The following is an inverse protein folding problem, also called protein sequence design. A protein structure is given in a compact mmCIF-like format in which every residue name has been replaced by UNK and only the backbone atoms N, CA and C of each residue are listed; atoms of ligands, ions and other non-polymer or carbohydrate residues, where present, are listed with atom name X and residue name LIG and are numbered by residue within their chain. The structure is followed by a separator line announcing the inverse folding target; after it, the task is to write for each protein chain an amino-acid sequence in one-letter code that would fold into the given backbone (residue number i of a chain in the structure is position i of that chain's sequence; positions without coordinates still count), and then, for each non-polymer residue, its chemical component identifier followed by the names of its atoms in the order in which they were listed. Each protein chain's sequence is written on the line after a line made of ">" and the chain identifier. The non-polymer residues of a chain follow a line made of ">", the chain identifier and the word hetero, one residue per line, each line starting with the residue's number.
data_IF_762756058347
#
_entry.id   IF_762756058347
#
_cell.length_a   1.000
_cell.length_b   1.000
_cell.length_c   1.000
_cell.angle_alpha   90.00
_cell.angle_beta   90.00
_cell.angle_gamma   90.00
#
_symmetry.space_group_name_H-M   'P 1'
#
loop_
_entity.id
_entity.type
_entity.pdbx_description
1 polymer ?
#
# COMPACT_ATOMS: atom_id res chain seq x y z
N UNK A 1 1.18 -13.05 -10.31
CA UNK A 1 1.42 -13.09 -8.94
C UNK A 1 1.16 -11.36 -8.19
N UNK A 2 2.29 -10.64 -8.69
CA UNK A 2 1.70 -9.21 -8.39
C UNK A 2 0.52 -8.48 -8.42
N UNK A 3 -0.20 -8.78 -9.39
CA UNK A 3 -1.57 -8.19 -9.44
C UNK A 3 -2.91 -9.03 -8.47
N UNK A 4 -2.23 -10.59 -8.42
CA UNK A 4 -2.82 -11.17 -7.00
C UNK A 4 -3.01 -10.68 -5.86
N UNK A 5 -1.53 -10.03 -5.34
CA UNK A 5 -1.29 -9.39 -4.24
C UNK A 5 -2.36 -8.42 -4.27
N UNK A 6 -2.78 -7.34 -5.63
CA UNK A 6 -3.64 -6.03 -5.26
C UNK A 6 -4.91 -6.44 -4.61
N UNK A 7 -5.37 -7.97 -4.80
CA UNK A 7 -6.51 -8.28 -4.43
C UNK A 7 -6.34 -9.03 -2.84
N UNK A 8 -5.31 -9.74 -2.82
CA UNK A 8 -5.53 -10.78 -1.36
C UNK A 8 -4.44 -10.15 -0.11
N UNK A 9 -3.92 -8.58 -0.23
CA UNK A 9 -3.70 -8.30 0.72
C UNK A 9 -5.28 -7.40 1.42
N UNK A 10 -5.88 -7.80 0.77
CA UNK A 10 -7.02 -6.86 1.45
C UNK A 10 -7.56 -7.88 2.70
N UNK A 11 -7.33 -9.14 2.64
CA UNK A 11 -7.57 -10.06 3.63
C UNK A 11 -6.74 -9.69 5.07
N UNK A 12 -5.13 -9.51 5.39
CA UNK A 12 -4.49 -9.16 6.56
C UNK A 12 -4.48 -8.07 6.60
N UNK A 13 -4.97 -6.77 5.68
CA UNK A 13 -5.16 -5.24 5.95
C UNK A 13 -6.06 -5.32 6.98
N UNK A 14 -7.63 -6.04 6.67
CA UNK A 14 -8.67 -5.73 7.44
C UNK A 14 -8.44 -6.59 8.75
N UNK A 15 -8.46 -7.98 8.46
CA UNK A 15 -8.02 -9.00 9.34
C UNK A 15 -7.28 -8.94 10.89
N UNK A 16 -6.31 -8.59 10.26
CA UNK A 16 -4.71 -8.87 10.94
C UNK A 16 -3.86 -7.48 11.48
N UNK A 17 -4.47 -6.46 11.44
CA UNK A 17 -3.89 -5.13 11.21
C UNK A 17 -4.56 -4.30 12.79
N UNK A 18 -5.75 -4.89 13.08
CA UNK A 18 -6.50 -4.48 13.89
C UNK A 18 -5.85 -3.79 15.81
N UNK A 19 -5.79 -2.01 15.94
CA UNK A 19 -6.02 -1.50 17.08
C UNK A 19 -6.89 -1.06 18.09
N UNK A 20 -5.91 -0.87 19.34
CA UNK A 20 -7.39 -0.63 20.29
C UNK A 20 -8.68 -0.04 19.93
N UNK A 21 -9.82 0.77 20.24
CA UNK A 21 -10.99 1.41 19.99
C UNK A 21 -10.66 2.54 20.82
N UNK A 22 -9.79 2.70 21.40
CA UNK A 22 -9.05 4.08 21.68
C UNK A 22 -8.49 4.60 20.74
N UNK A 23 -8.01 4.30 19.48
CA UNK A 23 -7.57 4.40 18.33
C UNK A 23 -8.29 4.82 17.05
N UNK A 24 -9.32 4.27 17.74
CA UNK A 24 -10.51 4.51 16.29
C UNK A 24 -10.41 5.48 15.70
N UNK A 25 -9.74 6.84 15.84
CA UNK A 25 -9.73 7.94 14.80
C UNK A 25 -8.68 7.68 13.48
N UNK A 26 -7.89 7.00 14.18
CA UNK A 26 -6.58 6.56 13.55
C UNK A 26 -6.81 4.98 12.89
N UNK A 27 -7.85 3.98 13.08
CA UNK A 27 -8.36 2.92 12.04
C UNK A 27 -8.88 3.09 10.50
N UNK A 28 -7.82 2.17 10.02
CA UNK A 28 -8.67 2.11 8.23
C UNK A 28 -9.91 2.04 8.54
N UNK A 29 -10.50 2.34 7.46
CA UNK A 29 -11.52 2.01 6.85
C UNK A 29 -12.49 0.34 7.23
N UNK A 30 -11.43 -0.21 6.69
CA UNK A 30 -12.08 -1.70 6.72
C UNK A 30 -11.57 -2.28 8.62
N UNK A 31 -10.71 -1.67 9.34
CA UNK A 31 -10.34 -2.13 10.29
C UNK A 31 -11.73 -1.55 11.14
N UNK A 32 -12.18 -0.06 11.09
CA UNK A 32 -13.85 -0.09 11.64
C UNK A 32 -14.94 -0.56 11.05
N UNK A 33 -14.68 -0.92 9.84
CA UNK A 33 -15.79 -2.29 9.21
C UNK A 33 -15.47 -3.41 10.02
N UNK A 34 -14.46 -3.91 10.27
CA UNK A 34 -14.16 -5.53 10.83
C UNK A 34 -14.29 -5.00 12.47
N UNK A 35 -14.58 -4.42 13.15
CA UNK A 35 -14.98 -4.03 14.55
C UNK A 35 -16.73 -4.22 14.57
N UNK A 36 -17.61 -3.29 13.64
CA UNK A 36 -18.72 -3.85 13.32
C UNK A 36 -19.05 -4.63 12.57
N UNK A 37 -17.88 -5.62 12.92
CA UNK A 37 -18.87 -7.22 12.24
C UNK A 37 -18.89 -7.45 10.60
N UNK A 38 -18.64 -6.25 9.81
CA UNK A 38 -19.06 -5.89 8.86
C UNK A 38 -17.25 -6.29 8.10
N UNK A 39 -16.43 -6.67 8.05
CA UNK A 39 -15.11 -7.12 7.56
C UNK A 39 -15.17 -7.94 6.07
N UNK A 40 -16.46 -8.79 6.04
CA UNK A 40 -16.10 -9.88 4.99
C UNK A 40 -16.83 -8.47 3.62
N UNK A 41 -17.71 -7.72 4.46
CA UNK A 41 -18.27 -6.36 3.19
C UNK A 41 -16.86 -5.87 3.07
N UNK A 42 -16.74 -5.30 3.93
CA UNK A 42 -15.03 -4.35 3.50
C UNK A 42 -14.12 -5.12 2.51
N UNK A 43 -13.65 -6.52 2.81
CA UNK A 43 -12.90 -6.85 1.34
C UNK A 43 -13.81 -7.05 0.36
N UNK A 44 -14.84 -7.46 0.55
CA UNK A 44 -15.53 -7.55 -0.73
C UNK A 44 -15.70 -5.91 -1.64
N UNK A 45 -15.74 -4.91 -0.84
CA UNK A 45 -15.85 -3.79 -1.48
C UNK A 45 -14.25 -3.44 -2.39
N UNK A 46 -13.61 -3.34 -1.55
CA UNK A 46 -11.82 -3.79 -1.87
C UNK A 46 -11.97 -4.28 -3.32
N UNK A 47 -12.11 -5.64 -2.99
CA UNK A 47 -11.99 -6.25 -4.39
C UNK A 47 -12.87 -5.77 -5.81
N UNK A 48 -14.52 -4.95 -5.25
CA UNK A 48 -14.99 -4.24 -6.61
C UNK A 48 -14.42 -3.51 -6.98
N UNK A 49 -13.16 -2.66 -6.30
CA UNK A 49 -12.62 -1.55 -6.32
C UNK A 49 -11.43 -1.96 -7.28
N UNK A 50 -10.55 -3.22 -6.81
CA UNK A 50 -9.42 -3.55 -7.31
C UNK A 50 -10.15 -4.37 -9.19
N UNK A 51 -10.97 -4.77 -9.26
CA UNK A 51 -11.53 -5.51 -10.73
C UNK A 51 -11.72 -4.04 -11.09
N UNK A 52 -12.83 -3.16 -11.07
CA UNK A 52 -12.99 -1.94 -11.91
C UNK A 52 -12.09 -1.08 -12.08
N UNK A 53 -11.02 -0.75 -11.23
CA UNK A 53 -10.15 -0.29 -11.26
C UNK A 53 -9.00 -1.35 -12.59
N UNK A 54 -8.52 -2.61 -12.56
CA UNK A 54 -8.09 -3.54 -13.51
C UNK A 54 -8.71 -3.01 -14.99
N UNK A 55 -9.77 -2.88 -15.02
CA UNK A 55 -11.05 -2.38 -16.05
C UNK A 55 -10.28 -1.10 -16.72
N UNK A 56 -10.38 -0.42 -15.70
CA UNK A 56 -10.46 1.19 -15.95
C UNK A 56 -9.31 1.33 -16.52
N UNK A 57 -8.06 0.74 -15.93
CA UNK A 57 -6.57 1.14 -16.45
C UNK A 57 -6.37 0.59 -17.66
N UNK A 58 -7.20 -0.56 -17.79
CA UNK A 58 -6.84 -1.51 -19.37
C UNK A 58 -6.90 -0.34 -20.52
N UNK A 59 -8.23 0.17 -20.11
CA UNK A 59 -9.20 1.18 -20.67
C UNK A 59 -8.33 2.20 -21.58
N UNK A 60 -7.94 2.77 -20.76
CA UNK A 60 -7.05 3.91 -20.61
C UNK A 60 -5.13 3.85 -21.13
N UNK A 61 -5.01 2.45 -21.00
CA UNK A 61 -4.00 2.04 -20.99
C UNK A 61 -2.86 2.52 -22.56
N UNK A 62 -4.03 2.53 -23.55
CA UNK A 62 -3.26 2.91 -24.70
C UNK A 62 -2.79 4.47 -24.96
N UNK A 63 -3.67 5.25 -24.56
CA UNK A 63 -3.33 6.45 -24.24
C UNK A 63 -2.43 6.82 -23.61
N UNK A 64 -2.17 6.04 -22.07
CA UNK A 64 -0.95 6.31 -21.46
C UNK A 64 0.43 5.56 -22.20
N UNK A 65 0.14 4.46 -23.09
CA UNK A 65 1.68 4.26 -23.75
C UNK A 65 2.28 5.29 -24.70
N UNK A 66 1.15 6.19 -25.12
CA UNK A 66 2.03 7.23 -26.15
C UNK A 66 2.00 7.89 -25.51
N UNK A 67 1.64 8.35 -24.38
CA UNK A 67 1.07 9.88 -23.38
C UNK A 67 2.37 9.63 -22.49
N UNK A 68 2.96 8.74 -22.05
CA UNK A 68 3.86 8.90 -20.55
C UNK A 68 5.15 8.87 -20.90
N UNK A 69 5.62 8.57 -21.74
CA UNK A 69 7.51 9.07 -22.33
C UNK A 69 7.49 10.73 -22.55
N UNK A 70 6.49 10.93 -23.31
CA UNK A 70 6.18 12.40 -23.74
C UNK A 70 5.76 13.26 -22.18
N UNK A 71 5.32 13.15 -21.36
CA UNK A 71 4.74 13.36 -20.12
C UNK A 71 6.60 13.76 -19.10
N UNK A 72 7.04 12.53 -18.99
CA UNK A 72 8.21 12.21 -18.20
C UNK A 72 9.13 13.28 -18.72
N UNK A 73 9.51 13.44 -20.02
CA UNK A 73 10.41 14.01 -20.42
C UNK A 73 10.07 15.57 -20.29
N UNK A 74 9.25 16.78 -19.90
CA UNK A 74 9.04 17.24 -19.27
C UNK A 74 8.59 17.46 -18.06
N UNK A 75 8.14 16.58 -17.05
CA UNK A 75 8.59 16.34 -15.77
C UNK A 75 9.24 15.81 -15.22
N UNK A 76 10.79 15.33 -15.58
CA UNK A 76 11.45 14.68 -14.80
C UNK A 76 12.79 15.03 -13.94
N UNK A 77 12.88 16.52 -14.38
CA UNK A 77 13.27 17.71 -14.03
C UNK A 77 12.74 17.99 -12.79
N UNK A 78 11.40 18.08 -12.75
CA UNK A 78 10.55 18.76 -11.60
C UNK A 78 9.78 17.64 -10.45
N UNK A 79 10.80 16.78 -10.56
CA UNK A 79 10.17 15.42 -9.89
C UNK A 79 10.47 15.57 -8.75
N UNK A 80 11.74 16.23 -8.13
CA UNK A 80 12.65 16.38 -6.88
C UNK A 80 11.23 17.67 -6.25
N UNK A 81 11.11 18.16 -6.92
CA UNK A 81 10.00 19.58 -6.21
C UNK A 81 8.44 18.96 -6.18
N UNK A 82 8.13 18.18 -7.08
CA UNK A 82 6.51 17.17 -6.97
C UNK A 82 6.80 16.44 -5.84
N UNK A 83 8.04 15.97 -5.36
CA UNK A 83 8.31 14.76 -4.32
C UNK A 83 8.04 15.94 -2.97
N UNK A 84 8.81 17.26 -2.75
CA UNK A 84 8.49 17.72 -1.68
C UNK A 84 7.24 18.66 -1.79
N UNK A 85 6.65 18.79 -2.74
CA UNK A 85 5.30 19.58 -2.63
C UNK A 85 4.67 18.45 -2.18
N UNK A 86 4.68 17.62 -2.38
CA UNK A 86 3.72 16.27 -2.11
C UNK A 86 3.82 15.96 -0.07
N UNK A 87 5.24 15.72 -0.25
CA UNK A 87 5.71 15.50 1.08
C UNK A 87 4.72 16.90 2.02
N UNK A 88 5.11 17.98 1.99
CA UNK A 88 4.70 19.10 2.05
C UNK A 88 3.29 19.05 2.21
N UNK A 89 2.37 18.89 1.66
CA UNK A 89 1.26 18.63 1.31
C UNK A 89 0.66 17.58 2.95
N UNK A 90 1.06 16.62 2.64
CA UNK A 90 0.80 15.25 3.86
C UNK A 90 0.92 15.67 5.11
N UNK A 91 2.27 16.77 5.33
CA UNK A 91 2.68 17.31 6.62
C UNK A 91 1.57 18.31 6.99
N UNK A 92 0.96 18.97 5.97
CA UNK A 92 -0.06 20.18 6.25
C UNK A 92 -1.08 19.33 6.55
N UNK A 93 -1.24 18.09 6.56
CA UNK A 93 -3.03 17.46 6.68
C UNK A 93 -2.97 17.02 8.22
N UNK A 94 -1.59 16.97 9.02
CA UNK A 94 -1.55 16.13 10.17
C UNK A 94 -1.78 17.38 11.21
N UNK A 95 -2.59 17.00 12.12
CA UNK A 95 -3.24 17.91 13.28
C UNK A 95 -1.85 18.47 14.17
N UNK A 96 -0.34 17.51 14.30
CA UNK A 96 0.47 17.63 14.43
C UNK A 96 1.86 17.89 13.42
N UNK A 97 1.60 18.98 13.19
CA UNK A 97 2.46 19.11 11.62
C UNK A 97 4.21 18.96 12.36
N UNK A 98 4.23 19.65 13.57
CA UNK A 98 6.11 19.15 13.98
C UNK A 98 6.40 18.28 14.00
N UNK A 99 4.88 16.87 14.90
CA UNK A 99 5.70 15.64 14.83
C UNK A 99 5.70 15.00 13.26
N UNK A 100 4.85 15.65 12.65
CA UNK A 100 5.13 15.23 11.45
C UNK A 100 6.20 15.18 10.30
N UNK A 101 6.50 16.63 10.51
CA UNK A 101 7.87 17.04 9.80
C UNK A 101 9.21 16.51 10.46
N UNK A 102 9.03 15.96 12.05
CA UNK A 102 9.85 15.17 12.45
C UNK A 102 10.24 13.44 12.08
N UNK A 103 8.75 12.90 12.32
CA UNK A 103 8.68 11.87 11.96
C UNK A 103 9.17 11.57 10.61
N UNK A 104 9.32 12.44 8.85
CA UNK A 104 9.61 12.35 8.26
C UNK A 104 10.83 12.24 8.06
N UNK A 105 11.87 13.71 8.31
CA UNK A 105 12.90 13.95 8.33
C UNK A 105 13.52 12.61 8.97
N UNK A 106 13.15 12.35 10.29
CA UNK A 106 14.02 11.04 11.23
C UNK A 106 14.16 10.05 9.94
N UNK A 107 12.45 9.40 9.23
CA UNK A 107 12.39 8.32 8.50
C UNK A 107 13.61 8.51 6.84
N UNK A 108 13.71 9.47 6.87
CA UNK A 108 14.64 9.87 5.58
C UNK A 108 15.71 10.14 5.97
N UNK A 109 16.53 10.71 7.19
CA UNK A 109 17.67 10.24 7.38
C UNK A 109 17.91 8.44 7.93
N UNK A 110 17.03 7.62 8.47
CA UNK A 110 17.38 6.22 8.39
C UNK A 110 17.05 5.51 7.13
N UNK A 111 16.59 6.06 5.80
CA UNK A 111 16.81 5.99 4.86
C UNK A 111 17.88 6.22 3.73
N UNK A 112 18.36 6.94 4.29
CA UNK A 112 20.26 7.50 3.90
C UNK A 112 21.03 6.67 4.22
N UNK A 113 20.53 6.36 5.92
CA UNK A 113 21.52 5.45 6.12
C UNK A 113 21.79 3.91 5.79
N UNK A 114 20.30 3.45 5.74
CA UNK A 114 20.36 2.12 5.46
C UNK A 114 20.46 1.81 4.23
N UNK A 115 20.04 2.96 2.91
CA UNK A 115 20.50 2.38 1.50
C UNK A 115 21.75 2.37 1.51
N UNK A 116 23.10 2.83 2.41
CA UNK A 116 24.47 3.17 2.11
C UNK A 116 24.88 1.89 2.86
N UNK A 117 24.54 1.43 3.53
CA UNK A 117 24.75 0.39 4.35
C UNK A 117 25.63 -0.95 3.04
N UNK A 118 26.95 -1.07 3.45
CA UNK A 118 27.97 -2.26 2.62
C UNK A 118 27.16 -3.47 2.67
N UNK A 119 27.66 -4.36 1.63
CA UNK A 119 26.92 -6.06 1.87
C UNK A 119 25.91 -6.44 2.33
N UNK A 120 24.61 -5.37 2.24
CA UNK A 120 23.35 -5.93 2.84
C UNK A 120 22.37 -6.49 1.42
N UNK A 121 21.87 -7.80 1.64
CA UNK A 121 20.82 -8.13 0.85
C UNK A 121 19.85 -7.72 0.82
N UNK A 122 18.62 -7.18 0.13
CA UNK A 122 17.21 -6.38 -0.37
C UNK A 122 17.08 -5.45 1.03
N UNK A 123 17.60 -4.71 1.10
CA UNK A 123 17.79 -3.66 2.44
C UNK A 123 15.91 -3.24 2.45
N UNK A 124 15.17 -3.10 1.78
CA UNK A 124 13.76 -2.64 1.16
C UNK A 124 13.13 -3.78 2.77
N UNK A 125 13.76 -4.95 2.61
CA UNK A 125 12.62 -6.14 3.29
C UNK A 125 12.59 -5.83 5.04
N UNK A 126 14.09 -5.46 5.97
CA UNK A 126 14.06 -5.42 6.85
C UNK A 126 13.38 -4.38 7.12
N UNK A 127 13.70 -2.67 6.66
CA UNK A 127 13.61 -1.59 6.81
C UNK A 127 11.94 -1.34 6.30
N UNK A 128 11.49 -1.74 5.30
CA UNK A 128 9.82 -1.41 5.38
C UNK A 128 8.75 -2.60 6.06
N UNK A 129 9.29 -3.91 6.29
CA UNK A 129 9.00 -4.59 7.72
C UNK A 129 8.61 -4.30 8.88
N UNK A 130 10.12 -3.48 9.19
CA UNK A 130 10.22 -3.06 10.73
C UNK A 130 9.08 -1.41 10.73
N UNK A 131 9.32 -0.75 9.94
CA UNK A 131 8.69 0.36 9.51
C UNK A 131 7.04 0.42 9.24
N UNK A 132 6.44 -0.59 9.33
CA UNK A 132 4.75 -0.89 9.10
C UNK A 132 4.61 -2.17 9.71
N UNK A 133 5.26 -3.06 9.04
CA UNK A 133 4.58 -4.59 9.47
C UNK A 133 4.63 -4.71 11.05
N UNK A 134 6.15 -5.24 11.31
CA UNK A 134 6.27 -5.60 13.19
C UNK A 134 6.03 -4.55 13.88
N UNK A 135 6.45 -3.01 13.84
CA UNK A 135 5.78 -1.90 14.74
C UNK A 135 4.12 -2.35 14.91
N UNK A 136 3.33 -2.76 14.03
CA UNK A 136 1.97 -2.63 14.10
C UNK A 136 1.61 -3.95 15.00
N UNK A 137 2.34 -4.94 14.48
CA UNK A 137 1.89 -5.99 15.31
C UNK A 137 1.97 -6.10 16.18
N UNK A 138 3.48 -5.83 17.01
CA UNK A 138 3.52 -5.50 18.28
C UNK A 138 2.91 -4.51 19.07
N UNK A 139 2.22 -3.53 18.56
CA UNK A 139 1.47 -2.79 19.14
C UNK A 139 -0.05 -3.68 19.23
N UNK A 140 -0.26 -3.87 18.48
CA UNK A 140 -1.53 -5.21 18.04
C UNK A 140 -1.23 -6.38 19.38
N UNK A 141 0.01 -6.61 19.43
CA UNK A 141 0.41 -7.51 20.79
C UNK A 141 -0.18 -6.98 22.41
N UNK A 142 -0.09 -5.69 22.61
CA UNK A 142 -0.01 -5.32 23.93
C UNK A 142 -1.64 -5.07 24.52
N UNK A 143 -2.54 -4.97 23.18
CA UNK A 143 -3.74 -4.69 22.98
C UNK A 143 -4.72 -5.87 23.25
N UNK A 144 -5.61 -6.26 23.80
CA UNK A 144 -6.65 -7.09 23.77
C UNK A 144 -7.95 -6.99 23.02
N UNK A 145 -7.39 -6.83 21.91
CA UNK A 145 -8.41 -6.41 20.76
C UNK A 145 -9.41 -8.34 20.69
N UNK A 146 -10.59 -8.04 21.39
CA UNK A 146 -11.72 -8.81 20.77
C UNK A 146 -12.46 -8.85 19.15
N UNK A 147 -12.43 -9.34 18.21
CA UNK A 147 -13.10 -9.37 17.08
C UNK A 147 -14.33 -10.11 16.80
N UNK A 148 -15.69 -9.37 16.88
CA UNK A 148 -16.94 -9.67 17.29
C UNK A 148 -17.25 -11.10 15.71
N UNK A 149 -17.74 -11.42 15.96
CA UNK A 149 -19.03 -12.59 14.63
C UNK A 149 -18.71 -11.59 13.76
N UNK A 150 -18.22 -12.03 12.32
CA UNK A 150 -18.81 -11.59 11.42
C UNK A 150 -20.01 -11.70 10.65
N UNK A 151 -21.19 -10.88 10.19
CA UNK A 151 -21.73 -11.03 9.34
C UNK A 151 -21.96 -11.23 7.63
N UNK A 152 -22.12 -11.85 7.06
CA UNK A 152 -21.52 -12.38 6.11
C UNK A 152 -22.88 -12.21 4.64
N UNK A 153 -23.75 -12.04 5.42
CA UNK A 153 -25.06 -12.23 4.98
C UNK A 153 -26.09 -10.89 4.34
N UNK A 154 -25.59 -10.00 5.43
CA UNK A 154 -26.13 -8.37 4.86
C UNK A 154 -25.32 -8.22 3.63
N UNK A 155 -26.05 -8.27 2.89
CA UNK A 155 -25.21 -7.95 0.92
C UNK A 155 -25.72 -7.23 0.39
N UNK A 156 -26.56 -6.31 1.10
CA UNK A 156 -27.40 -4.96 0.43
C UNK A 156 -26.04 -3.77 0.03
N UNK A 157 -24.45 -4.01 -0.97
CA UNK A 157 -23.96 -2.74 -1.07
C UNK A 157 -24.88 -1.98 -1.83
N UNK A 158 -26.04 -1.07 -0.71
CA UNK A 158 -26.91 0.08 -1.77
C UNK A 158 -26.20 1.24 -1.45
N UNK A 159 -26.32 2.24 -2.66
CA UNK A 159 -25.88 3.78 -2.59
C UNK A 159 -24.53 3.81 -2.87
N UNK A 160 -23.93 3.24 -3.47
CA UNK A 160 -21.91 3.26 -3.84
C UNK A 160 -22.17 4.41 -5.25
N UNK A 161 -21.47 5.17 -5.54
CA UNK A 161 -21.07 5.91 -6.79
C UNK A 161 -20.15 5.25 -7.32
N UNK A 162 -19.85 4.15 -7.50
CA UNK A 162 -18.74 3.20 -7.94
C UNK A 162 -18.09 4.07 -9.22
N UNK A 163 -18.67 4.81 -9.78
CA UNK A 163 -17.95 4.98 -11.47
C UNK A 163 -17.07 6.57 -10.41
N UNK A 164 -17.85 7.57 -10.18
CA UNK A 164 -16.65 8.32 -9.04
C UNK A 164 -15.77 7.92 -8.51
N UNK A 165 -15.74 6.98 -7.65
CA UNK A 165 -15.24 5.87 -6.96
C UNK A 165 -13.88 5.84 -7.98
N UNK A 166 -14.27 5.02 -9.01
CA UNK A 166 -13.50 4.32 -9.62
C UNK A 166 -12.34 5.65 -10.54
N UNK A 167 -13.16 6.76 -11.00
CA UNK A 167 -12.59 8.04 -11.50
C UNK A 167 -11.53 8.69 -10.75
N UNK A 168 -11.99 8.69 -9.47
CA UNK A 168 -10.89 9.56 -8.37
C UNK A 168 -10.09 8.56 -8.11
N UNK A 169 -9.95 7.49 -7.98
CA UNK A 169 -9.00 6.34 -7.72
C UNK A 169 -8.22 6.36 -8.97
N UNK A 170 -8.82 6.57 -10.35
CA UNK A 170 -8.19 6.63 -11.59
C UNK A 170 -6.93 7.47 -11.40
N UNK A 171 -7.71 9.10 -11.29
CA UNK A 171 -7.04 10.44 -11.15
C UNK A 171 -5.44 10.62 -10.33
N UNK A 172 -6.33 10.16 -9.06
CA UNK A 172 -5.17 9.68 -7.82
C UNK A 172 -3.84 9.07 -8.55
N UNK A 173 -4.10 7.87 -8.91
CA UNK A 173 -2.99 6.78 -9.58
C UNK A 173 -1.98 7.50 -10.40
N UNK A 174 -2.69 7.94 -11.15
CA UNK A 174 -2.17 9.07 -12.24
C UNK A 174 -1.07 9.80 -12.08
N UNK A 175 -1.78 10.20 -10.95
CA UNK A 175 -0.60 11.87 -10.60
C UNK A 175 0.42 10.94 -9.53
N UNK A 176 0.74 9.79 -8.87
CA UNK A 176 1.42 9.68 -7.93
C UNK A 176 1.74 8.33 -8.85
N UNK A 177 1.38 7.47 -9.81
CA UNK A 177 1.99 5.86 -10.05
C UNK A 177 3.29 6.24 -10.79
N UNK A 178 3.95 7.35 -11.82
CA UNK A 178 4.66 6.91 -12.62
C UNK A 178 6.06 7.88 -11.35
N UNK A 179 5.63 8.78 -10.37
CA UNK A 179 6.51 9.39 -9.33
C UNK A 179 7.03 8.23 -8.58
N UNK A 180 8.28 8.39 -8.23
CA UNK A 180 9.13 7.74 -7.66
C UNK A 180 9.21 7.44 -5.96
N UNK A 181 8.58 6.53 -5.23
CA UNK A 181 8.83 6.66 -3.57
C UNK A 181 7.07 7.49 -3.34
N UNK A 182 6.33 7.47 -4.30
CA UNK A 182 5.04 7.52 -3.83
C UNK A 182 4.43 6.63 -3.96
N UNK A 183 3.21 5.73 -3.59
CA UNK A 183 2.62 4.82 -3.90
C UNK A 183 0.83 5.27 -3.22
N UNK A 184 -0.04 4.05 -3.18
CA UNK A 184 -0.81 3.88 -3.05
C UNK A 184 -1.26 4.83 -1.57
N UNK A 185 -0.68 4.83 -0.83
CA UNK A 185 -1.25 5.52 0.69
C UNK A 185 -1.11 7.01 0.27
N UNK A 186 -0.13 7.54 -0.32
CA UNK A 186 -0.13 8.79 -0.94
C UNK A 186 -1.35 9.52 -2.17
N UNK A 187 -1.52 7.95 -2.82
CA UNK A 187 -2.56 8.14 -4.13
C UNK A 187 -4.07 8.37 -2.95
N UNK A 188 -4.12 7.21 -1.66
CA UNK A 188 -4.84 7.27 -1.05
C UNK A 188 -5.39 8.98 -0.08
N UNK A 189 -4.50 9.49 0.19
CA UNK A 189 -4.56 10.69 0.72
C UNK A 189 -4.91 11.89 -0.31
N UNK A 190 -4.39 12.01 -1.22
CA UNK A 190 -4.36 12.68 -2.21
C UNK A 190 -6.32 12.24 -2.75
N UNK A 191 -6.95 11.43 -3.13
CA UNK A 191 -8.01 10.84 -3.19
C UNK A 191 -9.10 11.43 -2.44
N UNK A 192 -8.71 10.97 -1.16
CA UNK A 192 -9.59 11.46 0.14
C UNK A 192 -9.68 12.97 0.71
N UNK A 193 -8.98 13.55 0.07
CA UNK A 193 -8.71 15.04 -0.03
C UNK A 193 -9.96 15.42 -0.75
N UNK A 194 -9.87 15.51 -2.13
CA UNK A 194 -11.16 15.72 -3.03
C UNK A 194 -12.51 14.84 -2.72
N UNK A 195 -11.83 13.65 -1.82
CA UNK A 195 -13.78 13.24 -1.42
C UNK A 195 -14.31 13.13 -0.09
N UNK A 196 -14.06 14.15 0.70
CA UNK A 196 -14.37 14.37 1.83
C UNK A 196 -16.01 14.38 2.51
N UNK A 197 -16.65 13.97 2.06
CA UNK A 197 -18.37 13.57 1.69
C UNK A 197 -18.42 12.24 1.58
N UNK A 198 -17.56 10.96 1.50
CA UNK A 198 -17.86 10.12 1.21
C UNK A 198 -17.55 9.04 2.31
N UNK A 199 -18.26 7.41 2.77
CA UNK A 199 -18.67 6.65 3.11
C UNK A 199 -17.40 6.12 3.67
N UNK A 200 -16.97 5.26 4.45
CA UNK A 200 -16.61 4.25 5.00
C UNK A 200 -15.84 3.13 3.34
N UNK A 201 -17.32 2.82 3.43
CA UNK A 201 -17.54 1.92 2.09
C UNK A 201 -16.54 2.43 0.73
N UNK A 202 -17.25 3.75 0.14
CA UNK A 202 -16.64 4.34 -1.00
C UNK A 202 -15.57 4.50 -0.80
N UNK A 203 -14.40 4.67 0.31
CA UNK A 203 -13.45 5.10 0.67
C UNK A 203 -12.58 3.54 0.05
N UNK A 204 -13.22 2.46 0.77
CA UNK A 204 -12.54 0.65 0.22
C UNK A 204 -12.46 0.65 -1.32
N UNK A 205 -13.68 1.43 -2.17
CA UNK A 205 -13.79 1.11 -3.40
C UNK A 205 -12.61 1.57 -3.77
N UNK A 206 -12.24 3.37 -3.33
CA UNK A 206 -11.07 4.38 -3.91
C UNK A 206 -9.66 3.19 -3.78
N UNK A 207 -9.49 2.87 -2.92
CA UNK A 207 -7.72 2.38 -2.00
C UNK A 207 -7.75 1.08 -2.91
N UNK A 208 -8.81 0.35 -3.04
CA UNK A 208 -8.77 -1.51 -3.70
C UNK A 208 -8.52 -0.92 -5.46
N UNK A 209 -9.36 0.16 -5.46
CA UNK A 209 -8.55 0.45 -7.49
C UNK A 209 -7.37 1.14 -7.35
N UNK A 210 -6.74 2.28 -6.36
CA UNK A 210 -5.38 2.82 -6.35
C UNK A 210 -4.57 1.95 -6.42
N UNK A 211 -4.61 0.68 -5.62
CA UNK A 211 -3.68 -0.36 -5.91
C UNK A 211 -3.51 -1.33 -7.45
N UNK A 212 -4.83 -1.15 -7.93
CA UNK A 212 -4.21 -2.09 -9.04
C UNK A 212 -3.64 -1.62 -9.84
N UNK A 213 -4.62 -0.17 -9.91
CA UNK A 213 -4.02 0.81 -11.09
C UNK A 213 -2.92 1.50 -10.65
N UNK A 214 -2.45 1.57 -9.81
CA UNK A 214 -0.26 2.01 -9.35
C UNK A 214 0.44 0.53 -10.13
N UNK A 215 -0.23 -1.04 -9.58
CA UNK A 215 0.64 -1.78 -10.46
C UNK A 215 0.45 -1.75 -11.76
N UNK A 216 -0.52 -1.46 -12.41
CA UNK A 216 -0.46 -1.57 -13.92
C UNK A 216 0.21 -0.61 -14.60
N UNK A 217 0.34 0.75 -13.89
CA UNK A 217 1.07 1.96 -14.20
C UNK A 217 2.49 1.79 -13.99
N UNK A 218 3.00 0.83 -13.01
CA UNK A 218 4.19 0.31 -12.68
C UNK A 218 4.62 -0.51 -13.97
N UNK A 219 3.73 -1.27 -14.47
CA UNK A 219 4.68 -2.03 -16.13
C UNK A 219 4.21 -1.03 -16.78
N UNK A 220 3.46 0.11 -17.53
CA UNK A 220 3.61 0.93 -18.26
C UNK A 220 4.66 2.05 -18.22
N UNK A 221 4.61 2.68 -16.96
CA UNK A 221 6.19 3.22 -16.53
C UNK A 221 7.70 2.47 -16.93
N UNK A 222 7.57 1.10 -16.60
CA UNK A 222 8.70 0.53 -16.97
C UNK A 222 9.11 0.18 -18.71
N UNK A 223 8.28 -0.15 -19.25
CA UNK A 223 8.25 -0.53 -20.70
C UNK A 223 8.25 1.13 -21.23
N UNK A 224 7.94 2.29 -21.18
CA UNK A 224 8.16 3.58 -21.48
C UNK A 224 9.48 4.61 -21.01
N UNK A 225 9.67 4.45 -19.91
CA UNK A 225 10.68 5.17 -19.51
C UNK A 225 11.50 3.77 -18.86
N UNK A 226 11.82 2.95 -18.89
CA UNK A 226 12.50 2.51 -18.26
C UNK A 226 12.81 2.40 -16.49
N UNK A 227 12.10 2.89 -15.58
CA UNK A 227 11.84 2.99 -14.52
C UNK A 227 10.96 1.89 -13.81
N UNK A 228 11.89 1.22 -13.25
CA UNK A 228 10.82 0.47 -12.27
C UNK A 228 9.91 1.10 -11.02
N UNK A 229 8.84 1.34 -10.58
CA UNK A 229 8.11 1.73 -9.68
C UNK A 229 7.76 0.77 -8.57
N UNK A 230 8.14 -0.30 -8.43
CA UNK A 230 7.68 -1.64 -7.96
C UNK A 230 8.02 -2.41 -7.64
N UNK A 231 8.27 -3.10 -6.63
CA UNK A 231 9.47 -4.09 -6.11
C UNK A 231 9.22 -5.73 -7.27
N UNK A 232 8.06 -5.97 -7.31
CA UNK A 232 7.54 -6.78 -8.55
C UNK A 232 8.36 -6.92 -9.75
N UNK A 233 8.12 -5.48 -10.34
CA UNK A 233 9.13 -4.71 -11.46
C UNK A 233 10.33 -5.49 -11.26
N UNK A 234 11.00 -4.82 -10.44
CA UNK A 234 12.64 -4.94 -10.10
C UNK A 234 12.45 -6.36 -10.39
N UNK A 235 12.10 -7.44 -9.70
CA UNK A 235 12.42 -8.84 -9.91
C UNK A 235 12.10 -9.58 -11.28
N UNK A 236 10.89 -8.97 -11.80
CA UNK A 236 10.69 -9.30 -13.42
C UNK A 236 11.73 -8.68 -14.20
N UNK A 237 12.54 -7.72 -14.25
CA UNK A 237 13.18 -7.36 -15.07
C UNK A 237 14.64 -7.63 -14.95
N UNK A 238 14.99 -8.78 -13.91
CA UNK A 238 16.22 -9.91 -13.59
C UNK A 238 16.15 -10.47 -14.72
N UNK A 239 14.61 -10.99 -15.13
CA UNK A 239 14.34 -12.41 -15.69
C UNK A 239 14.03 -11.75 -17.46
N UNK A 240 13.37 -10.45 -17.45
CA UNK A 240 13.05 -9.58 -18.55
C UNK A 240 13.23 -8.33 -18.64
N UNK A 241 14.65 -7.85 -18.87
CA UNK A 241 15.34 -6.60 -19.00
C UNK A 241 14.44 -5.65 -19.77
N UNK A 242 13.77 -6.02 -20.93
CA UNK A 242 13.36 -4.66 -22.03
C UNK A 242 11.64 -5.74 -22.03
N UNK A 243 10.79 -5.04 -22.16
CA UNK A 243 9.77 -4.80 -22.54
C UNK A 243 9.21 -4.27 -23.39
N UNK A 244 8.46 -5.06 -24.99
CA UNK A 244 8.35 -4.96 -25.80
C UNK A 244 6.89 -4.69 -25.80
N UNK A 245 6.52 -4.23 -27.10
CA UNK A 245 4.29 -4.52 -27.19
C UNK A 245 3.80 -5.66 -27.30
N UNK A 246 4.63 -6.60 -27.33
CA UNK A 246 3.97 -7.96 -27.31
C UNK A 246 3.62 -8.29 -25.68
N UNK A 247 4.52 -8.04 -24.80
CA UNK A 247 5.31 -8.44 -24.00
C UNK A 247 3.80 -7.43 -22.55
N UNK A 248 3.83 -6.60 -23.63
CA UNK A 248 2.78 -5.28 -22.33
C UNK A 248 1.03 -5.90 -23.19
N UNK A 249 0.99 -6.21 -23.87
CA UNK A 249 -0.32 -6.37 -24.56
C UNK A 249 -0.59 -8.08 -23.55
N UNK A 250 0.44 -8.84 -23.62
CA UNK A 250 0.14 -9.81 -22.60
C UNK A 250 -0.03 -9.85 -21.39
N UNK A 251 0.61 -8.40 -20.83
CA UNK A 251 0.87 -8.20 -19.15
C UNK A 251 -0.48 -7.55 -19.23
N UNK A 252 -1.21 -7.14 -20.05
CA UNK A 252 -2.74 -6.71 -19.67
C UNK A 252 -3.76 -7.67 -19.74
N UNK A 253 -3.46 -8.43 -20.82
CA UNK A 253 -4.56 -9.69 -21.02
C UNK A 253 -4.31 -10.75 -19.48
N UNK A 254 -2.97 -10.73 -19.52
CA UNK A 254 -2.77 -11.59 -17.61
C UNK A 254 -3.13 -10.51 -16.48
N UNK A 255 -3.25 -9.95 -16.75
CA UNK A 255 -3.81 -8.74 -15.67
C UNK A 255 -5.23 -8.87 -15.60
N UNK A 256 -6.11 -9.11 -16.36
CA UNK A 256 -7.61 -9.12 -16.85
C UNK A 256 -7.66 -10.62 -15.78
N UNK A 257 -6.85 -11.63 -16.51
CA UNK A 257 -7.21 -13.34 -15.91
C UNK A 257 -7.26 -12.99 -14.76
N UNK A 258 -5.71 -12.34 -14.04
CA UNK A 258 -4.98 -13.00 -13.15
C UNK A 258 -6.60 -11.62 -11.66
N UNK A 259 -6.36 -10.53 -11.86
CA UNK A 259 -7.80 -10.01 -11.11
C UNK A 259 -8.44 -11.07 -11.31
N UNK A 260 -9.75 -11.36 -12.52
CA UNK A 260 -10.64 -12.29 -12.25
C UNK A 260 -10.49 -13.26 -11.13
N UNK A 261 -9.17 -14.26 -11.56
CA UNK A 261 -8.77 -15.43 -10.56
C UNK A 261 -8.87 -14.80 -9.45
N UNK A 262 -8.40 -13.86 -8.98
CA UNK A 262 -8.02 -13.48 -7.60
C UNK A 262 -8.82 -12.90 -6.64
N UNK A 263 -10.04 -12.25 -7.33
CA UNK A 263 -11.33 -11.39 -6.84
C UNK A 263 -11.94 -12.96 -6.59
N UNK A 264 -11.87 -14.21 -6.91
CA UNK A 264 -12.73 -15.17 -6.67
C UNK A 264 -11.57 -15.98 -5.74
N UNK A 265 -10.56 -16.18 -5.74
CA UNK A 265 -9.98 -16.71 -4.39
C UNK A 265 -10.11 -16.17 -3.05
N UNK A 266 -10.04 -15.06 -3.13
CA UNK A 266 -9.83 -14.14 -2.33
C UNK A 266 -11.24 -13.81 -1.35
N UNK A 267 -12.53 -14.11 -2.32
CA UNK A 267 -13.27 -14.05 -1.74
C UNK A 267 -13.90 -15.13 -0.96
N UNK A 268 -13.68 -16.14 -1.97
CA UNK A 268 -13.69 -17.41 -1.18
C UNK A 268 -12.91 -17.55 0.10
N UNK A 269 -11.36 -16.91 0.60
CA UNK A 269 -10.49 -16.65 1.54
C UNK A 269 -11.38 -16.10 2.84
N UNK A 270 -11.48 -15.23 2.37
CA UNK A 270 -12.64 -13.93 3.12
C UNK A 270 -13.14 -14.54 3.35
N UNK A 271 -14.37 -15.03 3.09
CA UNK A 271 -15.68 -16.26 3.47
C UNK A 271 -14.78 -17.01 4.72
N UNK A 272 -14.37 -17.77 4.10
CA UNK A 272 -13.39 -18.71 5.23
C UNK A 272 -13.04 -18.17 6.73
N UNK A 273 -12.48 -17.26 6.47
CA UNK A 273 -11.17 -16.37 7.41
C UNK A 273 -12.46 -15.87 8.33
N UNK A 274 -13.64 -14.84 7.64
CA UNK A 274 -14.47 -14.17 8.18
C UNK A 274 -15.33 -15.02 9.67
N UNK A 275 -15.81 -16.26 8.99
CA UNK A 275 -16.64 -17.49 9.71
C UNK A 275 -15.62 -17.93 11.25
N UNK A 276 -14.42 -17.71 11.35
CA UNK A 276 -13.56 -18.48 12.21
C UNK A 276 -12.40 -16.97 12.67
N UNK A 277 -12.48 -15.94 13.02
CA UNK A 277 -11.97 -15.22 13.30
C UNK A 277 -12.33 -14.84 13.92
N UNK A 278 -13.38 -14.87 14.54
CA UNK A 278 -13.92 -14.27 16.17
C UNK A 278 -13.41 -15.25 17.17
N UNK A 279 -13.20 -16.86 16.78
CA UNK A 279 -12.70 -17.70 17.50
C UNK A 279 -10.78 -17.78 17.47
N UNK A 280 -9.96 -16.96 16.95
CA UNK A 280 -8.39 -16.83 16.47
C UNK A 280 -8.20 -16.03 17.96
N UNK A 281 -7.26 -16.62 18.81
CA UNK A 281 -6.30 -15.54 19.10
C UNK A 281 -5.43 -14.52 19.00
N UNK A 282 -5.87 -13.35 18.56
CA UNK A 282 -5.04 -12.71 17.50
C UNK A 282 -3.88 -12.39 18.33
N UNK A 283 -3.20 -12.52 19.46
CA UNK A 283 -2.05 -12.42 20.24
C UNK A 283 -1.08 -13.54 19.48
N UNK A 284 -1.88 -14.83 19.06
CA UNK A 284 -1.14 -16.16 19.25
C UNK A 284 -0.60 -15.81 17.29
N UNK A 285 -1.18 -15.16 16.79
CA UNK A 285 -1.27 -14.78 15.18
C UNK A 285 -0.27 -13.85 14.95
N UNK A 286 -0.17 -12.89 16.09
CA UNK A 286 1.12 -11.54 15.84
C UNK A 286 2.24 -12.40 16.52
N UNK A 287 2.12 -13.22 17.18
CA UNK A 287 3.48 -14.02 17.50
C UNK A 287 3.68 -14.51 16.33
N UNK A 288 3.47 -15.22 15.79
CA UNK A 288 3.74 -16.08 14.28
C UNK A 288 4.23 -15.21 13.44
N UNK A 289 3.60 -14.51 13.19
CA UNK A 289 3.58 -13.32 12.21
C UNK A 289 4.94 -13.15 12.22
N UNK A 290 5.14 -12.50 13.52
CA UNK A 290 6.22 -11.77 14.19
C UNK A 290 7.48 -12.66 14.19
N UNK A 291 7.61 -13.84 14.44
CA UNK A 291 8.81 -14.53 14.27
C UNK A 291 9.24 -15.09 12.78
N UNK A 292 7.93 -15.24 12.10
CA UNK A 292 8.26 -15.88 10.91
C UNK A 292 8.71 -14.20 9.89
N UNK A 293 8.32 -12.95 10.20
CA UNK A 293 8.92 -11.90 9.64
C UNK A 293 10.71 -11.83 9.87
N UNK A 294 10.75 -11.95 11.23
CA UNK A 294 11.74 -11.97 11.93
C UNK A 294 13.55 -12.90 11.72
N UNK A 295 12.45 -14.51 11.35
CA UNK A 295 13.25 -15.08 10.81
C UNK A 295 13.76 -15.07 9.12
N UNK A 296 12.73 -14.67 8.25
CA UNK A 296 12.67 -14.35 7.21
C UNK A 296 14.00 -13.27 6.88
N UNK A 297 13.73 -11.97 7.77
CA UNK A 297 14.63 -11.32 7.52
C UNK A 297 16.63 -11.51 7.68
N UNK A 298 16.59 -12.78 8.70
CA UNK A 298 17.96 -13.31 9.36
C UNK A 298 18.46 -14.10 8.13
N UNK A 299 17.45 -15.12 7.64
CA UNK A 299 17.89 -15.64 5.73
C UNK A 299 18.19 -14.82 5.07
N UNK A 300 17.37 -13.58 4.91
CA UNK A 300 17.50 -12.92 3.55
C UNK A 300 18.89 -11.95 3.26
N UNK A 301 18.45 -11.23 4.68
CA UNK A 301 19.02 -9.90 4.86
C UNK A 301 20.23 -10.41 5.83
N UNK A 302 20.61 -11.34 6.54
CA UNK A 302 21.66 -11.69 7.81
C UNK A 302 21.64 -10.44 8.81
N UNK A 303 22.16 -10.79 9.62
CA UNK A 303 22.28 -9.74 11.20
C UNK A 303 22.40 -8.77 11.00
N UNK A 304 22.41 -7.96 9.79
CA UNK A 304 22.64 -6.42 9.41
C UNK A 304 21.61 -6.35 9.44
N UNK A 305 20.44 -7.21 8.54
CA UNK A 305 19.13 -6.97 8.53
C UNK A 305 18.34 -7.11 9.34
N UNK A 306 18.56 -8.08 10.61
CA UNK A 306 17.93 -7.60 11.97
C UNK A 306 18.24 -6.54 12.59
N UNK A 307 19.61 -5.65 12.81
CA UNK A 307 19.58 -4.28 13.12
C UNK A 307 18.83 -3.53 12.50
N UNK A 308 18.70 -3.53 11.04
CA UNK A 308 18.03 -2.41 10.61
C UNK A 308 16.18 -2.43 10.66
N UNK A 309 15.77 -4.32 11.16
CA UNK A 309 14.48 -4.33 11.28
C UNK A 309 14.31 -3.80 12.95
N UNK A 310 15.25 -3.80 13.59
CA UNK A 310 15.65 -3.63 15.17
C UNK A 310 15.28 -2.19 15.02
N UNK A 311 15.64 -1.09 14.89
CA UNK A 311 15.80 0.53 14.53
C UNK A 311 14.63 0.76 13.78
N UNK A 312 14.41 0.25 12.62
CA UNK A 312 12.86 0.66 11.71
C UNK A 312 11.47 0.12 12.24
N UNK A 313 11.59 -1.03 13.14
CA UNK A 313 10.56 -1.22 14.35
C UNK A 313 10.37 -0.18 15.24
N UNK A 314 11.15 0.54 15.88
CA UNK A 314 10.69 1.29 16.83
C UNK A 314 10.68 2.86 16.54
N UNK A 315 11.21 3.54 15.17
CA UNK A 315 10.96 4.31 14.52
C UNK A 315 9.20 4.40 13.55
N UNK A 316 8.97 3.22 13.36
CA UNK A 316 7.75 2.46 12.86
C UNK A 316 6.85 2.80 14.01
N UNK A 317 6.51 2.30 14.94
CA UNK A 317 5.78 2.80 16.55
C UNK A 317 5.82 4.12 16.87
N UNK A 318 6.71 5.05 16.69
CA UNK A 318 6.76 6.42 16.97
C UNK A 318 5.46 7.33 16.38
N UNK A 319 5.13 7.24 14.86
CA UNK A 319 3.93 7.90 14.65
C UNK A 319 2.54 7.11 15.38
N UNK A 320 2.80 6.42 15.72
CA UNK A 320 1.24 5.77 16.39
C UNK A 320 1.11 6.26 17.88
N UNK A 321 2.00 6.58 18.59
CA UNK A 321 2.75 7.19 20.16
C UNK A 321 2.34 8.86 19.76
N UNK A 322 3.15 9.55 18.52
CA UNK A 322 2.68 10.74 18.46
C UNK A 322 1.18 11.25 18.01
N UNK A 323 0.54 10.17 17.56
CA UNK A 323 -0.81 10.87 17.08
C UNK A 323 -0.42 11.23 15.55
N UNK A 324 0.48 10.71 14.47
CA UNK A 324 0.57 11.38 13.34
C UNK A 324 0.50 10.08 12.68
N UNK A 325 0.12 10.49 10.98
CA UNK A 325 -0.23 8.64 9.86
C UNK A 325 1.18 8.61 9.79
N UNK A 326 1.04 7.81 9.98
CA UNK A 326 2.50 6.31 9.43
C UNK A 326 2.87 6.60 7.56
N UNK A 327 2.18 7.38 7.38
CA UNK A 327 2.65 7.82 5.72
C UNK A 327 3.80 8.79 5.53
N UNK A 328 3.88 9.04 6.83
CA UNK A 328 5.15 10.10 7.09
C UNK A 328 6.28 9.23 7.28
N UNK A 329 6.20 8.06 7.76
CA UNK A 329 7.30 7.08 7.73
C UNK A 329 8.14 6.96 5.93
N UNK A 330 7.69 6.76 4.87
CA UNK A 330 7.24 7.19 3.66
C UNK A 330 9.34 7.94 3.42
N UNK A 331 9.11 9.02 4.37
CA UNK A 331 10.17 9.53 4.12
C UNK A 331 11.82 8.92 4.21
N UNK A 332 11.59 7.81 4.22
CA UNK A 332 12.92 6.69 4.31
C UNK A 332 12.96 6.43 2.82
N UNK A 333 12.21 6.56 1.66
CA UNK A 333 12.32 6.26 0.37
C UNK A 333 11.97 7.75 -0.30
N UNK A 334 11.57 8.61 0.28
CA UNK A 334 11.20 9.91 -0.51
C UNK A 334 12.61 10.75 -0.12
N UNK A 335 13.01 10.95 0.46
CA UNK A 335 14.27 11.70 0.79
C UNK A 335 15.52 11.55 0.05
N UNK A 336 16.24 10.15 0.30
CA UNK A 336 16.61 9.99 -0.64
C UNK A 336 16.74 9.59 -2.44
N UNK A 337 15.68 9.65 -2.22
CA UNK A 337 15.30 10.09 -4.27
C UNK A 337 15.12 11.59 -4.51
N UNK A 338 14.86 12.22 -3.11
CA UNK A 338 14.96 13.95 -3.80
C UNK A 338 16.49 14.26 -3.62
N UNK A 339 17.30 13.78 -2.94
CA UNK A 339 18.94 13.82 -2.72
C UNK A 339 19.52 13.30 -3.70
N UNK A 340 18.98 11.99 -4.50
CA UNK A 340 19.56 11.48 -5.71
C UNK A 340 19.45 12.15 -6.77
N UNK A 341 17.85 12.72 -7.30
CA UNK A 341 17.72 13.55 -8.06
C UNK A 341 17.82 15.14 -8.12
N UNK A 342 18.26 15.73 -7.15
CA UNK A 342 18.59 17.18 -6.94
C UNK A 342 20.47 16.91 -7.68
#
# INVERSE_FOLDING_TARGET
>A
IAISHTFCKAIPATFLGVAEENTIFNLLPSQKMLIEGQGYEAVKLTIIGSLLGAFAIILVSPLLLISIDNIYSYVKNYIPYLLILSSLFLIYKEKNKMWALVIFILSGIFGILTFNVPNIKEVLLPMLSGLFGLSTILLSLKDKVKVPKQNINKDKIKDLNLHKSISIGLIASLLVGFLPGLGSAQGAAIATSVSKKNSNKTLLVILGSIDTIIMVMSIIAFYSIERARSGAIVAITRFIPQFDLNTIILFMGVTLIGAGVSAIITLYLTRFIANKIYKLNYRKIGIIVSIFIILLVAIVSGPLGLFILLISTIIGTLPIFLGVSRSQLMGCLIIPVIIYLL
#
